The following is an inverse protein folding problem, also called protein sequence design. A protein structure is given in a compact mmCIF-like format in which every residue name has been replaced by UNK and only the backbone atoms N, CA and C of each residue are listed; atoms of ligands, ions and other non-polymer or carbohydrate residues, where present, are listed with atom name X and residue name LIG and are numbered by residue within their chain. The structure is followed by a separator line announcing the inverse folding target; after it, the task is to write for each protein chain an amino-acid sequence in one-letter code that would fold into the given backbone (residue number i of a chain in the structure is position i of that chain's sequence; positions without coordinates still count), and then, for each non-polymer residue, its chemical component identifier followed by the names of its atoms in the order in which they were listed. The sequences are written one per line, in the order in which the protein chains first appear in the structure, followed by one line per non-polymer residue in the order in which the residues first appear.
data_IF_113321562558
#
_entry.id   IF_113321562558
#
_cell.length_a   1.000
_cell.length_b   1.000
_cell.length_c   1.000
_cell.angle_alpha   90.00
_cell.angle_beta   90.00
_cell.angle_gamma   90.00
#
_symmetry.space_group_name_H-M   'P 1'
#
loop_
_entity.id
_entity.type
_entity.pdbx_description
1 polymer ?
#
# COMPACT_ATOMS: atom_id res chain seq x y z
N UNK A 1 51.94 7.30 -24.72
CA UNK A 1 51.09 7.29 -23.93
C UNK A 1 49.79 8.10 -24.58
N UNK A 2 48.75 7.77 -25.05
CA UNK A 2 47.61 8.73 -25.68
C UNK A 2 47.05 9.66 -24.67
N UNK A 3 46.90 10.79 -24.43
CA UNK A 3 46.06 11.81 -23.67
C UNK A 3 44.42 11.34 -23.80
N UNK A 4 44.04 11.30 -22.63
CA UNK A 4 42.39 11.14 -22.67
C UNK A 4 42.30 12.42 -22.95
N UNK A 5 41.49 12.70 -23.68
CA UNK A 5 40.58 13.72 -24.22
C UNK A 5 39.20 14.10 -22.93
N UNK A 6 39.24 14.71 -22.27
CA UNK A 6 38.29 14.83 -21.33
C UNK A 6 36.67 15.60 -22.36
N UNK A 7 36.19 14.61 -22.56
CA UNK A 7 34.92 14.49 -23.09
C UNK A 7 33.83 15.75 -22.12
N UNK A 8 34.05 17.38 -22.89
CA UNK A 8 33.17 17.98 -22.51
C UNK A 8 31.69 18.16 -22.62
N UNK A 9 30.73 17.75 -22.54
CA UNK A 9 29.57 17.27 -22.32
C UNK A 9 28.65 19.18 -21.98
N UNK A 10 28.16 19.60 -23.26
CA UNK A 10 27.52 21.28 -22.73
C UNK A 10 26.66 20.60 -22.16
N UNK A 11 26.60 21.72 -20.94
CA UNK A 11 25.94 21.50 -19.67
C UNK A 11 24.00 21.82 -19.49
N UNK A 12 23.70 21.93 -20.88
CA UNK A 12 22.22 22.43 -21.28
C UNK A 12 21.44 20.84 -21.40
N UNK A 13 22.46 19.70 -21.67
CA UNK A 13 21.99 18.46 -22.61
C UNK A 13 21.69 17.49 -21.23
N UNK A 14 22.20 17.65 -20.33
CA UNK A 14 21.88 16.95 -18.88
C UNK A 14 20.91 16.68 -18.42
N UNK A 15 20.15 18.29 -18.13
CA UNK A 15 19.89 18.54 -17.84
C UNK A 15 18.17 18.28 -18.51
N UNK A 16 18.13 18.33 -19.72
CA UNK A 16 16.82 17.95 -20.70
C UNK A 16 16.76 16.73 -20.64
N UNK A 17 17.56 15.54 -20.39
CA UNK A 17 17.61 14.44 -20.67
C UNK A 17 16.95 13.91 -19.11
N UNK A 18 17.18 14.35 -18.08
CA UNK A 18 16.54 13.96 -16.86
C UNK A 18 15.47 14.17 -16.97
N UNK A 19 14.87 15.53 -17.21
CA UNK A 19 13.79 16.06 -17.12
C UNK A 19 12.49 15.03 -18.17
N UNK A 20 13.18 14.67 -19.17
CA UNK A 20 12.74 13.96 -20.13
C UNK A 20 12.21 12.44 -19.76
N UNK A 21 13.60 11.68 -18.84
CA UNK A 21 12.88 10.66 -18.02
C UNK A 21 12.21 10.68 -16.74
N UNK A 22 12.30 11.68 -16.27
CA UNK A 22 11.19 12.13 -14.99
C UNK A 22 9.89 11.97 -15.49
N UNK A 23 9.59 12.38 -16.67
CA UNK A 23 8.13 12.85 -17.17
C UNK A 23 8.15 11.14 -17.54
N UNK A 24 8.62 10.74 -18.16
CA UNK A 24 8.59 9.20 -18.89
C UNK A 24 8.55 8.37 -17.65
N UNK A 25 8.90 8.50 -17.06
CA UNK A 25 8.67 7.52 -15.48
C UNK A 25 7.30 8.08 -15.18
N UNK A 26 7.24 9.37 -14.72
CA UNK A 26 5.57 9.65 -14.41
C UNK A 26 4.35 9.16 -14.83
N UNK A 27 4.45 9.26 -16.46
CA UNK A 27 3.46 8.60 -17.33
C UNK A 27 3.70 7.21 -17.32
N UNK A 28 4.52 6.32 -17.56
CA UNK A 28 4.81 5.04 -17.09
C UNK A 28 3.85 4.37 -16.12
N UNK A 29 4.27 4.77 -14.65
CA UNK A 29 3.89 4.61 -13.68
C UNK A 29 2.41 4.87 -12.86
N UNK A 30 1.81 5.70 -13.77
CA UNK A 30 0.48 6.39 -13.57
C UNK A 30 -0.59 5.38 -15.05
N UNK A 31 0.01 5.23 -15.21
CA UNK A 31 -0.16 4.15 -16.66
C UNK A 31 -0.52 2.82 -16.03
N UNK A 32 0.41 2.01 -15.69
CA UNK A 32 0.43 0.95 -15.19
C UNK A 32 -0.36 0.72 -13.87
N UNK A 33 -0.66 1.78 -12.92
CA UNK A 33 -1.22 1.85 -11.55
C UNK A 33 -2.62 1.90 -12.09
N UNK A 34 -3.25 2.95 -13.09
CA UNK A 34 -3.98 3.08 -13.80
C UNK A 34 -4.89 1.70 -14.10
N UNK A 35 -4.26 0.93 -15.16
CA UNK A 35 -4.14 -0.51 -16.07
C UNK A 35 -4.48 -1.45 -14.76
N UNK A 36 -3.21 -1.71 -13.26
CA UNK A 36 -3.52 -2.61 -12.41
C UNK A 36 -5.17 -2.44 -11.66
N UNK A 37 -5.64 -1.15 -11.26
CA UNK A 37 -7.12 -0.72 -11.03
C UNK A 37 -8.18 -1.11 -11.88
N UNK A 38 -7.73 -0.68 -12.72
CA UNK A 38 -9.00 -1.17 -13.89
C UNK A 38 -8.86 -2.36 -13.93
N UNK A 39 -8.34 -3.65 -13.64
CA UNK A 39 -8.27 -4.79 -13.73
C UNK A 39 -8.46 -5.21 -12.43
N UNK A 40 -8.37 -4.49 -11.41
CA UNK A 40 -8.97 -5.22 -9.92
C UNK A 40 -10.26 -4.79 -9.62
N UNK A 41 -10.94 -3.84 -10.19
CA UNK A 41 -12.13 -3.33 -9.97
C UNK A 41 -13.30 -4.36 -11.09
N UNK A 42 -12.45 -4.68 -12.41
CA UNK A 42 -12.84 -5.63 -13.33
C UNK A 42 -13.00 -6.80 -12.48
N UNK A 43 -12.21 -7.61 -12.17
CA UNK A 43 -12.00 -8.91 -10.98
C UNK A 43 -12.73 -8.84 -9.94
N UNK A 44 -12.71 -7.54 -9.54
CA UNK A 44 -14.03 -7.37 -8.03
C UNK A 44 -15.09 -7.47 -8.29
N UNK A 45 -15.75 -6.87 -9.35
CA UNK A 45 -17.18 -6.80 -10.31
C UNK A 45 -17.30 -7.97 -10.49
N UNK A 46 -16.64 -8.37 -10.93
CA UNK A 46 -16.82 -10.35 -12.59
C UNK A 46 -17.44 -10.92 -10.95
N UNK A 47 -16.64 -11.16 -9.97
CA UNK A 47 -16.71 -11.62 -8.96
C UNK A 47 -18.07 -11.59 -8.00
N UNK A 48 -18.07 -10.06 -7.50
CA UNK A 48 -19.78 -9.93 -7.51
C UNK A 48 -20.75 -10.26 -8.02
N UNK A 49 -20.61 -9.87 -9.10
CA UNK A 49 -22.04 -10.42 -10.10
C UNK A 49 -21.77 -12.04 -9.77
N UNK A 50 -20.81 -12.86 -9.71
CA UNK A 50 -20.86 -14.10 -9.57
C UNK A 50 -21.24 -14.56 -7.73
N UNK A 51 -21.43 -13.95 -7.20
CA UNK A 51 -21.68 -14.31 -5.97
C UNK A 51 -23.10 -13.60 -6.08
N UNK A 52 -23.15 -13.35 -6.33
CA UNK A 52 -24.99 -12.64 -6.58
C UNK A 52 -25.87 -14.14 -7.10
N UNK A 53 -25.45 -14.80 -8.22
CA UNK A 53 -26.13 -15.94 -8.59
C UNK A 53 -25.85 -16.88 -7.98
N UNK A 54 -25.20 -17.03 -6.73
CA UNK A 54 -25.24 -18.37 -6.34
C UNK A 54 -25.27 -17.67 -4.28
N UNK A 55 -26.43 -17.25 -3.85
CA UNK A 55 -26.51 -17.16 -2.35
C UNK A 55 -26.09 -17.64 -1.48
N UNK A 56 -25.47 -18.06 -0.53
CA UNK A 56 -25.07 -18.74 0.47
C UNK A 56 -26.11 -18.61 1.75
N UNK A 57 -27.30 -19.96 2.24
CA UNK A 57 -27.39 -19.19 3.63
C UNK A 57 -26.58 -19.36 4.83
N UNK A 58 -26.32 -18.00 5.40
CA UNK A 58 -25.69 -17.92 6.57
C UNK A 58 -26.58 -18.12 7.89
N UNK A 59 -25.56 -19.49 8.46
CA UNK A 59 -26.70 -19.35 9.39
C UNK A 59 -26.74 -18.93 11.12
N UNK A 60 -25.34 -18.21 11.31
CA UNK A 60 -25.23 -17.06 12.10
C UNK A 60 -25.20 -15.80 12.21
N UNK A 61 -25.92 -15.21 12.94
CA UNK A 61 -26.29 -13.31 12.37
C UNK A 61 -24.89 -13.10 12.54
N UNK A 62 -24.49 -12.81 13.50
CA UNK A 62 -22.79 -12.29 13.76
C UNK A 62 -22.22 -12.61 12.80
N UNK A 63 -21.47 -14.00 12.42
CA UNK A 63 -21.20 -13.98 11.11
C UNK A 63 -21.76 -13.39 9.64
N UNK A 64 -22.74 -12.94 9.53
CA UNK A 64 -23.54 -12.22 8.30
C UNK A 64 -22.88 -11.13 8.36
N UNK A 65 -22.98 -10.37 9.47
CA UNK A 65 -22.35 -8.64 9.32
C UNK A 65 -20.65 -8.71 9.07
N UNK A 66 -19.69 -9.16 9.65
CA UNK A 66 -18.65 -9.56 9.14
C UNK A 66 -18.60 -9.55 7.84
N UNK A 67 -19.07 -10.96 7.16
CA UNK A 67 -18.77 -10.85 5.67
C UNK A 67 -19.43 -9.76 4.87
N UNK A 68 -20.50 -9.03 5.28
CA UNK A 68 -20.72 -7.86 4.60
C UNK A 68 -19.74 -6.78 4.49
N UNK A 69 -18.92 -6.18 5.85
CA UNK A 69 -18.01 -5.34 5.52
C UNK A 69 -16.79 -5.76 4.94
N UNK A 70 -16.61 -7.29 5.47
CA UNK A 70 -15.06 -7.80 5.38
C UNK A 70 -14.47 -7.30 3.41
N UNK A 71 -15.35 -7.97 2.67
CA UNK A 71 -14.92 -7.14 1.39
C UNK A 71 -14.65 -5.96 1.16
N UNK A 72 -15.56 -5.00 1.55
CA UNK A 72 -14.93 -3.48 1.56
C UNK A 72 -14.47 -3.13 1.93
N UNK A 73 -13.85 -3.90 3.64
CA UNK A 73 -12.47 -3.24 4.58
C UNK A 73 -11.67 -3.62 3.28
N UNK A 74 -10.99 -4.93 2.79
CA UNK A 74 -10.12 -5.22 1.94
C UNK A 74 -10.10 -4.77 0.60
N UNK A 75 -11.12 -4.03 -0.17
CA UNK A 75 -11.05 -3.18 -1.29
C UNK A 75 -10.13 -2.16 -1.51
N UNK A 76 -11.16 -1.36 0.44
CA UNK A 76 -10.13 -0.26 0.87
C UNK A 76 -8.91 -0.47 1.00
N UNK A 77 -8.21 -1.27 1.94
CA UNK A 77 -6.85 -1.42 1.71
C UNK A 77 -6.27 -1.74 0.78
N UNK A 78 -6.79 -2.31 -0.24
CA UNK A 78 -6.21 -2.53 -2.07
C UNK A 78 -5.98 -1.24 -2.61
N UNK A 79 -7.05 -0.19 -2.06
CA UNK A 79 -6.93 0.91 -2.82
C UNK A 79 -6.23 1.86 -2.64
N UNK A 80 -5.94 2.48 -0.89
CA UNK A 80 -4.77 2.80 -0.78
C UNK A 80 -3.12 2.12 -0.34
N UNK A 81 -2.99 0.89 -0.64
CA UNK A 81 -1.86 0.56 -1.49
C UNK A 81 -1.52 0.71 -2.49
N UNK A 82 -2.52 0.51 -3.71
CA UNK A 82 -2.20 1.31 -5.10
C UNK A 82 -1.93 2.88 -4.69
N UNK A 83 -2.11 3.37 -3.98
CA UNK A 83 -2.29 4.80 -4.00
C UNK A 83 -0.52 4.64 -3.37
N UNK A 84 -0.13 4.12 -2.46
CA UNK A 84 1.22 4.43 -2.28
C UNK A 84 2.07 3.51 -2.54
N UNK A 85 2.04 2.76 -3.68
CA UNK A 85 2.77 1.51 -4.59
C UNK A 85 3.01 2.73 -5.17
N UNK A 86 2.57 3.66 -6.10
CA UNK A 86 2.58 4.63 -7.56
C UNK A 86 3.45 5.80 -6.77
N UNK A 87 3.12 6.10 -5.00
CA UNK A 87 3.67 7.34 -4.88
C UNK A 87 5.33 6.83 -4.37
N UNK A 88 5.36 5.73 -3.64
CA UNK A 88 6.20 5.39 -3.67
C UNK A 88 7.63 4.81 -4.34
N UNK A 89 7.25 4.53 -5.92
CA UNK A 89 7.76 3.97 -6.61
C UNK A 89 8.17 5.27 -7.64
N UNK A 90 7.48 6.50 -7.86
CA UNK A 90 7.75 7.44 -8.17
C UNK A 90 8.76 7.93 -7.65
N UNK A 91 8.77 8.39 -5.86
CA UNK A 91 9.42 8.84 -5.49
C UNK A 91 10.86 8.16 -5.41
N UNK A 92 11.18 6.92 -5.49
CA UNK A 92 11.78 6.04 -5.62
C UNK A 92 13.07 6.57 -7.12
N UNK A 93 12.06 6.56 -8.00
CA UNK A 93 12.60 6.68 -10.10
C UNK A 93 13.32 8.40 -9.78
N UNK A 94 12.78 9.03 -8.85
CA UNK A 94 13.15 10.14 -8.90
C UNK A 94 14.32 10.45 -7.89
N UNK A 95 14.14 9.97 -6.99
CA UNK A 95 15.47 9.88 -6.32
C UNK A 95 16.72 9.35 -6.95
N UNK A 96 16.31 8.70 -8.29
CA UNK A 96 17.37 7.39 -9.19
C UNK A 96 17.56 8.29 -9.83
N UNK A 97 17.07 9.28 -10.42
CA UNK A 97 17.09 10.12 -12.03
C UNK A 97 17.73 11.28 -11.27
N UNK A 98 17.58 11.90 -10.38
CA UNK A 98 17.88 13.15 -9.87
C UNK A 98 18.76 13.15 -9.01
N UNK A 99 19.27 12.04 -8.73
CA UNK A 99 20.57 11.49 -7.42
C UNK A 99 20.22 12.59 -6.12
N UNK A 100 18.87 12.60 -6.28
CA UNK A 100 18.96 13.62 -4.84
C UNK A 100 17.90 13.42 -3.71
N UNK A 101 18.36 12.06 -3.08
CA UNK A 101 17.57 11.36 -1.97
C UNK A 101 17.93 12.67 -0.84
N UNK A 102 17.34 12.53 0.42
CA UNK A 102 18.15 13.97 1.10
C UNK A 102 18.87 13.10 2.41
N UNK A 103 18.43 11.60 2.51
CA UNK A 103 19.19 10.80 3.48
C UNK A 103 18.70 9.13 3.06
N UNK A 104 20.00 8.44 3.87
CA UNK A 104 19.89 6.95 3.34
C UNK A 104 18.00 6.68 4.54
N UNK A 105 17.85 7.18 5.61
CA UNK A 105 16.98 7.13 6.27
C UNK A 105 15.37 6.79 5.29
N UNK A 106 15.28 8.07 5.21
CA UNK A 106 14.34 8.37 3.99
C UNK A 106 14.40 7.58 3.17
N UNK A 107 15.06 7.19 2.32
CA UNK A 107 15.36 6.26 1.16
C UNK A 107 15.09 4.78 1.94
N UNK A 108 15.30 4.47 2.77
CA UNK A 108 14.67 3.02 3.19
C UNK A 108 13.72 3.25 3.81
N UNK A 109 13.03 4.32 4.11
CA UNK A 109 11.79 4.48 4.88
C UNK A 109 11.26 4.23 3.52
N UNK A 110 11.04 5.17 2.42
CA UNK A 110 10.47 4.90 0.93
C UNK A 110 10.15 3.48 0.62
N UNK A 111 11.25 2.79 0.74
CA UNK A 111 11.43 1.48 0.04
C UNK A 111 10.54 -0.01 0.78
N UNK A 112 10.26 0.25 2.76
CA UNK A 112 10.24 -0.35 3.80
C UNK A 112 8.41 -0.22 3.32
N UNK A 113 7.80 0.94 3.28
CA UNK A 113 6.57 1.46 2.93
C UNK A 113 6.18 0.69 1.81
N UNK A 114 6.79 0.53 0.11
CA UNK A 114 6.47 0.22 -1.18
C UNK A 114 6.36 -1.12 -0.52
N UNK A 115 7.70 -2.40 0.31
CA UNK A 115 7.47 -3.23 0.25
C UNK A 115 5.76 -3.64 1.67
N UNK A 116 5.59 -2.91 2.22
CA UNK A 116 4.85 -2.93 3.13
C UNK A 116 3.27 -2.78 2.14
N UNK A 117 3.62 -1.66 1.16
CA UNK A 117 2.54 -1.78 0.03
C UNK A 117 1.88 -2.87 -0.29
N UNK A 118 2.98 -3.16 -1.42
CA UNK A 118 3.03 -4.06 -2.19
C UNK A 118 2.60 -5.54 -1.58
N UNK A 119 2.94 -5.91 -0.44
CA UNK A 119 2.74 -7.09 0.53
C UNK A 119 1.05 -6.86 1.24
N UNK A 120 0.59 -5.62 1.49
CA UNK A 120 -0.70 -5.48 1.52
C UNK A 120 -1.55 -5.74 0.04
N UNK A 121 -1.10 -5.06 -0.74
CA UNK A 121 -2.06 -5.24 -2.15
C UNK A 121 -2.43 -7.04 -2.07
N UNK A 122 -1.34 -7.17 -2.33
CA UNK A 122 -1.33 -9.13 -2.23
C UNK A 122 -1.96 -9.73 -1.62
N UNK A 123 -1.64 -9.21 -0.40
CA UNK A 123 -2.47 -10.43 1.16
C UNK A 123 -3.98 -10.12 0.64
N UNK A 124 -4.16 -8.46 0.90
CA UNK A 124 -5.91 -8.08 0.61
C UNK A 124 -6.55 -8.94 -0.26
N UNK A 125 -5.88 -8.77 -1.42
CA UNK A 125 -6.97 -8.87 -2.77
C UNK A 125 -6.67 -10.80 -2.42
N UNK A 126 -5.55 -10.80 -2.47
CA UNK A 126 -5.98 -12.70 -1.96
C UNK A 126 -6.98 -13.11 -0.60
N UNK A 127 -6.89 -13.12 0.25
CA UNK A 127 -8.09 -12.90 1.29
C UNK A 127 -9.43 -12.34 0.52
N UNK A 128 -9.21 -11.40 0.36
CA UNK A 128 -10.82 -10.93 -1.24
C UNK A 128 -11.50 -12.16 -1.28
N UNK A 129 -10.26 -12.75 -2.14
CA UNK A 129 -10.72 -13.85 -3.30
C UNK A 129 -11.08 -14.97 -2.34
N UNK A 130 -10.37 -15.54 -1.19
CA UNK A 130 -10.56 -16.54 -1.03
C UNK A 130 -11.93 -16.70 0.12
N UNK A 131 -12.59 -15.51 0.33
CA UNK A 131 -13.62 -14.70 1.02
C UNK A 131 -14.80 -15.16 -0.07
N UNK A 132 -14.70 -14.38 -1.09
CA UNK A 132 -15.56 -14.30 -1.81
C UNK A 132 -15.91 -16.01 -2.29
N UNK A 133 -15.12 -16.50 -2.73
CA UNK A 133 -14.88 -18.16 -3.08
C UNK A 133 -15.59 -19.22 -2.90
N UNK A 134 -16.91 -19.66 -3.25
CA UNK A 134 -17.36 -21.01 -2.87
C UNK A 134 -16.93 -21.97 -1.74
N UNK A 135 -15.57 -22.70 -2.26
CA UNK A 135 -15.48 -23.75 -1.71
C UNK A 135 -14.03 -23.42 -1.45
N UNK A 136 -13.96 -22.55 -1.13
CA UNK A 136 -12.42 -21.97 -0.48
C UNK A 136 -12.10 -21.33 1.15
N UNK A 137 -13.65 -21.12 1.26
CA UNK A 137 -14.29 -20.48 2.43
C UNK A 137 -14.19 -21.81 3.77
N UNK A 138 -14.51 -23.09 2.95
CA UNK A 138 -13.63 -24.14 3.62
C UNK A 138 -12.65 -24.59 4.15
N UNK A 139 -11.96 -23.78 3.95
CA UNK A 139 -10.36 -23.87 4.31
C UNK A 139 -9.66 -23.09 5.73
N UNK A 140 -8.74 -23.67 6.49
CA UNK A 140 -8.48 -22.94 7.98
C UNK A 140 -7.67 -21.59 7.72
N UNK A 141 -7.12 -21.45 5.94
CA UNK A 141 -6.68 -20.38 5.36
C UNK A 141 -7.65 -19.34 5.92
N UNK A 142 -8.83 -19.25 5.87
CA UNK A 142 -10.39 -18.84 5.86
C UNK A 142 -10.35 -18.19 7.17
N UNK A 143 -10.14 -18.87 8.34
CA UNK A 143 -10.24 -18.99 9.52
C UNK A 143 -10.02 -16.97 10.14
N UNK A 144 -10.41 -17.06 10.90
CA UNK A 144 -10.57 -15.53 12.06
C UNK A 144 -9.04 -15.45 12.53
N UNK A 145 -8.26 -16.57 12.90
CA UNK A 145 -7.31 -16.77 13.67
C UNK A 145 -5.70 -15.98 12.67
N UNK A 146 -6.38 -16.78 11.52
CA UNK A 146 -5.23 -16.47 10.03
C UNK A 146 -5.54 -15.53 10.19
N UNK A 147 -6.36 -14.43 9.85
CA UNK A 147 -6.51 -13.28 9.31
C UNK A 147 -6.00 -12.47 10.33
N UNK A 148 -6.42 -12.52 11.96
CA UNK A 148 -5.68 -11.80 13.26
C UNK A 148 -4.07 -12.05 13.13
N UNK A 149 -3.52 -12.98 12.73
CA UNK A 149 -2.03 -13.28 12.42
C UNK A 149 -1.66 -12.21 11.22
N UNK A 150 -2.19 -12.25 10.24
CA UNK A 150 -2.10 -11.48 8.90
C UNK A 150 -2.51 -9.80 9.73
N UNK A 151 -3.04 -9.55 10.03
CA UNK A 151 -3.24 -7.92 10.25
C UNK A 151 -2.24 -7.98 11.00
N UNK A 152 -1.97 -7.98 12.24
CA UNK A 152 -0.73 -8.16 13.37
C UNK A 152 0.62 -7.51 12.47
N UNK A 153 0.84 -8.78 11.97
CA UNK A 153 2.57 -8.45 11.12
C UNK A 153 2.43 -7.81 10.08
N UNK A 154 1.18 -7.29 9.10
CA UNK A 154 0.89 -6.46 8.25
C UNK A 154 1.19 -5.13 8.80
N UNK A 155 0.43 -4.91 9.89
CA UNK A 155 0.13 -3.68 10.81
C UNK A 155 1.77 -3.23 11.38
N UNK A 156 2.75 -4.38 12.02
CA UNK A 156 4.31 -4.64 12.27
C UNK A 156 4.70 -3.89 10.93
N UNK A 157 4.41 -4.00 9.87
CA UNK A 157 5.26 -3.51 8.37
C UNK A 157 5.41 -1.95 8.55
N UNK A 158 3.60 -1.40 8.61
CA UNK A 158 3.40 -0.11 8.82
C UNK A 158 3.69 0.72 9.80
N UNK A 159 3.73 0.16 10.61
CA UNK A 159 4.35 0.79 12.10
C UNK A 159 5.95 1.14 11.85
N UNK A 160 6.70 0.08 11.62
CA UNK A 160 8.09 -0.05 10.84
C UNK A 160 8.56 0.66 9.73
N UNK A 161 7.72 1.10 9.26
CA UNK A 161 8.18 1.83 7.95
C UNK A 161 7.48 3.36 7.98
N UNK A 162 6.44 3.99 8.59
CA UNK A 162 6.39 5.15 9.04
C UNK A 162 7.32 5.56 9.92
N UNK A 163 7.51 4.56 11.01
CA UNK A 163 8.30 5.04 11.89
C UNK A 163 10.01 5.70 11.73
N UNK A 164 10.33 4.88 10.68
CA UNK A 164 11.85 5.39 10.08
C UNK A 164 11.56 6.55 9.35
N UNK A 165 10.35 6.92 8.46
CA UNK A 165 10.12 8.12 7.85
C UNK A 165 10.04 9.02 8.57
N UNK A 166 9.25 9.26 9.77
CA UNK A 166 9.31 9.69 11.06
C UNK A 166 10.26 9.70 11.72
N UNK A 167 11.38 8.85 11.61
CA UNK A 167 12.51 9.63 12.88
C UNK A 167 13.54 10.71 11.71
N UNK A 168 13.38 10.09 10.10
CA UNK A 168 14.25 10.82 9.10
C UNK A 168 13.65 12.14 8.92
N UNK A 169 12.70 12.63 8.83
CA UNK A 169 11.98 13.85 8.32
C UNK A 169 11.06 13.77 9.71
N UNK A 170 10.92 14.23 11.14
CA UNK A 170 10.37 15.37 11.73
C UNK A 170 9.54 15.71 11.70
N UNK A 171 10.53 16.75 10.65
CA UNK A 171 9.60 18.35 10.67
C UNK A 171 8.56 18.06 9.58
N UNK A 172 8.29 16.56 9.42
CA UNK A 172 7.09 16.54 8.08
C UNK A 172 5.59 16.98 9.13
N UNK A 173 5.78 17.51 10.21
CA UNK A 173 4.54 17.32 11.18
C UNK A 173 4.57 19.25 11.70
N UNK A 174 5.73 19.76 11.60
CA UNK A 174 5.55 20.94 12.67
C UNK A 174 5.37 21.74 11.35
N UNK A 175 4.89 22.17 11.10
CA UNK A 175 4.20 23.44 10.25
C UNK A 175 4.54 23.55 9.02
N UNK A 176 4.92 22.51 7.89
CA UNK A 176 5.06 22.43 6.96
C UNK A 176 6.01 23.34 5.89
N UNK A 177 7.48 23.52 7.10
CA UNK A 177 8.74 24.04 6.06
C UNK A 177 9.34 22.83 6.59
N UNK A 178 9.11 22.37 4.50
CA UNK A 178 10.35 21.39 4.57
C UNK A 178 11.65 21.74 3.85
N UNK A 179 12.34 22.56 4.90
CA UNK A 179 13.66 23.06 4.62
C UNK A 179 14.69 21.55 4.09
N UNK A 180 15.28 21.63 3.27
CA UNK A 180 15.75 20.80 2.27
C UNK A 180 15.56 19.49 1.90
N UNK A 181 14.16 19.20 1.90
CA UNK A 181 13.32 18.10 0.91
C UNK A 181 12.79 18.82 -0.21
N UNK A 182 13.57 18.04 -1.21
CA UNK A 182 12.73 18.08 -2.94
C UNK A 182 11.52 17.74 -2.99
N UNK A 183 11.33 17.05 -2.13
CA UNK A 183 9.60 16.75 -2.78
C UNK A 183 8.69 16.25 -1.33
N UNK A 184 9.02 17.13 -0.83
CA UNK A 184 7.91 17.27 0.36
C UNK A 184 6.70 16.74 0.57
N UNK A 185 6.14 17.66 -0.72
CA UNK A 185 4.23 17.41 -0.42
C UNK A 185 3.85 15.55 -0.49
N UNK A 186 5.41 15.28 -1.52
CA UNK A 186 4.61 14.01 -1.93
C UNK A 186 5.11 12.99 -0.83
N UNK A 187 6.38 13.17 0.03
CA UNK A 187 6.27 11.99 1.14
C UNK A 187 5.37 12.82 2.18
N UNK A 188 4.99 13.49 2.25
CA UNK A 188 3.78 14.19 3.78
C UNK A 188 2.46 13.49 3.71
N UNK A 189 2.50 13.23 1.78
CA UNK A 189 1.21 12.62 1.31
C UNK A 189 1.25 10.75 1.79
N UNK A 190 2.88 10.30 1.54
CA UNK A 190 3.24 8.97 1.72
C UNK A 190 2.87 8.59 3.28
N UNK A 191 3.38 9.66 3.56
CA UNK A 191 3.56 9.66 5.37
C UNK A 191 1.98 9.31 5.72
N UNK A 192 0.70 10.37 5.33
CA UNK A 192 -0.12 10.21 5.69
C UNK A 192 -1.61 8.90 4.80
N UNK A 193 -1.02 8.55 3.79
CA UNK A 193 -1.61 7.39 3.78
C UNK A 193 -0.83 6.20 4.89
N UNK A 194 0.08 6.24 5.02
CA UNK A 194 0.54 5.37 6.08
C UNK A 194 0.06 5.06 7.09
N UNK A 195 -0.45 6.28 8.00
CA UNK A 195 -0.77 6.24 9.17
C UNK A 195 -2.59 5.72 9.13
N UNK A 196 -2.91 5.99 7.87
CA UNK A 196 -4.44 6.16 7.47
C UNK A 196 -4.57 4.23 7.61
N UNK A 197 -3.53 3.64 6.90
CA UNK A 197 -3.64 2.34 6.98
C UNK A 197 -3.35 2.25 8.10
N UNK A 198 -2.13 2.53 9.20
CA UNK A 198 -2.30 1.79 10.43
C UNK A 198 -3.37 1.87 11.40
N UNK A 199 -3.93 2.67 11.17
CA UNK A 199 -5.42 3.07 11.92
C UNK A 199 -6.32 2.03 11.11
N UNK A 200 -6.40 2.23 9.95
CA UNK A 200 -7.26 1.13 8.99
C UNK A 200 -7.18 -0.53 9.22
N UNK A 201 -6.14 -0.56 9.76
CA UNK A 201 -5.61 -2.54 10.73
C UNK A 201 -6.05 -2.22 12.45
N UNK A 202 -6.30 -1.09 12.38
CA UNK A 202 -6.07 -0.89 14.46
C UNK A 202 -7.60 -1.34 14.15
N UNK A 203 -8.15 -0.58 12.96
CA UNK A 203 -9.96 -0.79 13.29
C UNK A 203 -10.09 -2.52 12.93
N UNK A 204 -9.37 -2.89 12.13
CA UNK A 204 -9.85 -4.05 11.63
C UNK A 204 -9.17 -4.98 13.16
N UNK A 205 -8.36 -5.11 13.70
CA UNK A 205 -7.65 -6.05 14.78
C UNK A 205 -9.21 -5.55 15.96
N UNK A 206 -9.41 -4.56 16.43
CA UNK A 206 -10.43 -4.23 17.21
C UNK A 206 -12.00 -5.27 17.01
N UNK A 207 -12.01 -4.73 15.51
CA UNK A 207 -13.65 -5.77 14.87
C UNK A 207 -13.25 -7.66 15.65
N UNK A 208 -11.73 -7.94 15.13
CA UNK A 208 -11.61 -8.97 15.12
C UNK A 208 -11.51 -9.47 16.83
N UNK A 209 -11.06 -8.69 17.98
CA UNK A 209 -11.31 -9.21 18.99
C UNK A 209 -12.60 -8.93 19.29
N UNK A 210 -13.61 -8.03 19.22
CA UNK A 210 -14.92 -7.94 19.58
C UNK A 210 -15.20 -9.30 19.19
N UNK A 211 -15.39 -10.00 17.85
CA UNK A 211 -15.91 -10.92 17.02
C UNK A 211 -15.38 -11.95 18.50
N UNK A 212 -14.23 -12.23 18.68
CA UNK A 212 -13.40 -13.34 19.49
C UNK A 212 -13.98 -13.19 21.28
N UNK A 213 -14.52 -12.10 21.49
CA UNK A 213 -14.80 -11.43 22.95
C UNK A 213 -16.72 -12.24 22.76
N UNK A 214 -17.26 -11.61 22.27
CA UNK A 214 -18.85 -12.14 21.67
C UNK A 214 -19.05 -13.71 21.53
N UNK A 215 -17.73 -14.21 21.21
CA UNK A 215 -17.78 -15.75 21.34
C UNK A 215 -17.59 -16.64 22.28
N UNK A 216 -16.66 -16.02 23.49
CA UNK A 216 -16.81 -16.41 24.76
C UNK A 216 -17.61 -15.94 25.59
N UNK A 217 -18.85 -15.02 25.22
CA UNK A 217 -19.42 -14.99 26.36
C UNK A 217 -21.00 -16.08 25.97
N UNK A 218 -20.69 -16.94 25.08
CA UNK A 218 -22.07 -17.63 24.26
C UNK A 218 -21.59 -19.29 24.99
N UNK A 219 -20.22 -19.33 25.42
CA UNK A 219 -19.93 -20.54 26.24
C UNK A 219 -20.40 -20.61 27.17
#
# INVERSE_FOLDING_TARGET
MPRAQAITTPPGRLNSNAEEASRTASIIITTIILLVGIIYVGAVAWFYRRIRSYPRPLNKTSGVQLQKFAPAFYALLTAFSLVEISLSTWLLSQYHINMNYPSMGILTGVRVVLFSACWTLATATGFMFLFLHPTWSKHPIASVGSQGLWIVMTWGFWVAGTGILNTNAPALFQGGTCIGLVYCGQLQTLFAFSILQIVAFMIGLSAILWVVWKSTQVL
#
